data_IF_215684219883
#
_entry.id   IF_215684219883
#
_cell.length_a   1.000
_cell.length_b   1.000
_cell.length_c   1.000
_cell.angle_alpha   90.00
_cell.angle_beta   90.00
_cell.angle_gamma   90.00
#
_symmetry.space_group_name_H-M   'P 1'
#
loop_
_entity.id
_entity.type
_entity.pdbx_description
1 polymer ?
#
# COMPACT_ATOMS: atom_id res chain seq x y z
N UNK A 1 -13.52 -4.90 -1.61
CA UNK A 1 -12.25 -5.47 -1.82
C UNK A 1 -12.32 -5.30 -3.16
N UNK A 2 -10.47 -4.69 -3.58
CA UNK A 2 -10.56 -5.38 -4.84
C UNK A 2 -10.53 -6.31 -5.96
N UNK A 3 -10.83 -6.63 -6.90
CA UNK A 3 -10.59 -8.00 -7.52
C UNK A 3 -9.15 -8.17 -7.74
N UNK A 4 -9.63 -9.93 -7.75
CA UNK A 4 -8.28 -10.40 -7.96
C UNK A 4 -7.29 -9.82 -9.07
N UNK A 5 -8.07 -9.52 -9.92
CA UNK A 5 -7.66 -9.07 -11.54
C UNK A 5 -7.00 -7.37 -11.30
N UNK A 6 -7.59 -6.52 -10.11
CA UNK A 6 -7.10 -5.43 -10.46
C UNK A 6 -5.75 -5.44 -9.64
N UNK A 7 -5.97 -5.86 -8.53
CA UNK A 7 -4.95 -6.02 -7.64
C UNK A 7 -3.60 -6.48 -8.59
N UNK A 8 -3.74 -7.66 -9.03
CA UNK A 8 -2.97 -8.07 -10.08
C UNK A 8 -1.97 -6.92 -11.32
N UNK A 9 -3.27 -6.22 -11.93
CA UNK A 9 -2.99 -5.06 -12.55
C UNK A 9 -1.86 -4.04 -12.03
N UNK A 10 -2.32 -3.75 -10.71
CA UNK A 10 -1.17 -2.81 -9.83
C UNK A 10 0.09 -3.03 -9.35
N UNK A 11 -0.11 -4.85 -8.91
CA UNK A 11 1.34 -5.57 -9.00
C UNK A 11 1.84 -5.12 -10.13
N UNK A 12 1.58 -5.57 -10.84
CA UNK A 12 2.82 -5.75 -12.47
C UNK A 12 2.89 -4.03 -12.73
N UNK A 13 2.25 -3.31 -12.94
CA UNK A 13 2.96 -2.28 -13.03
C UNK A 13 3.64 -1.26 -11.58
N UNK A 14 3.93 -1.63 -10.37
CA UNK A 14 4.72 -1.70 -9.53
C UNK A 14 5.66 -2.73 -9.55
N UNK A 15 5.37 -3.48 -10.23
CA UNK A 15 6.84 -4.32 -10.56
C UNK A 15 7.83 -3.68 -11.63
N UNK A 16 7.17 -3.24 -13.01
CA UNK A 16 7.81 -2.74 -13.63
C UNK A 16 8.91 -1.85 -13.47
N UNK A 17 8.29 -0.85 -12.80
CA UNK A 17 8.52 0.83 -11.87
C UNK A 17 9.84 0.10 -11.69
N UNK A 18 9.64 -0.75 -10.40
CA UNK A 18 10.61 -1.34 -9.81
C UNK A 18 11.62 -1.75 -10.82
N UNK A 19 11.64 -2.71 -11.86
CA UNK A 19 13.30 -3.12 -12.65
C UNK A 19 13.49 -1.88 -13.37
N UNK A 20 12.56 -1.12 -13.48
CA UNK A 20 12.94 -0.02 -14.80
C UNK A 20 14.02 1.06 -13.87
N UNK A 21 13.89 0.78 -12.56
CA UNK A 21 14.79 1.57 -11.39
C UNK A 21 15.82 1.07 -11.09
N UNK A 22 15.96 -0.12 -11.35
CA UNK A 22 16.75 -0.50 -10.53
C UNK A 22 16.55 -1.18 -9.13
N UNK A 23 15.57 -1.11 -8.64
CA UNK A 23 14.84 -0.89 -7.37
C UNK A 23 14.29 -2.35 -7.00
N UNK A 24 14.35 -3.43 -7.36
CA UNK A 24 13.48 -4.33 -7.23
C UNK A 24 13.44 -5.11 -5.77
N UNK A 25 14.88 -5.02 -5.33
CA UNK A 25 15.02 -5.69 -3.74
C UNK A 25 14.51 -4.75 -2.77
N UNK A 26 14.83 -3.24 -2.90
CA UNK A 26 14.12 -2.15 -1.78
C UNK A 26 13.09 -2.06 -2.16
N UNK A 27 12.22 -1.99 -3.06
CA UNK A 27 10.51 -1.70 -3.11
C UNK A 27 10.03 -3.37 -2.51
N UNK A 28 10.79 -4.56 -2.78
CA UNK A 28 10.37 -5.82 -2.03
C UNK A 28 10.12 -5.68 -0.61
N UNK A 29 11.07 -5.18 -0.10
CA UNK A 29 11.59 -4.89 1.00
C UNK A 29 10.54 -4.09 2.06
N UNK A 30 10.65 -3.30 0.82
CA UNK A 30 9.59 -1.94 1.61
C UNK A 30 8.04 -2.55 1.21
N UNK A 31 7.67 -2.67 0.12
CA UNK A 31 6.13 -3.52 0.30
C UNK A 31 5.58 -4.41 1.36
N UNK A 32 6.43 -5.38 1.66
CA UNK A 32 6.78 -6.36 2.75
C UNK A 32 6.09 -6.01 4.41
N UNK A 33 7.22 -4.67 4.40
CA UNK A 33 7.16 -3.72 5.78
C UNK A 33 6.09 -3.13 5.62
N UNK A 34 5.26 -2.64 4.86
CA UNK A 34 4.39 -1.78 4.32
C UNK A 34 2.76 -2.89 4.90
N UNK A 35 3.07 -3.87 4.27
CA UNK A 35 1.98 -5.15 4.42
C UNK A 35 2.03 -5.12 5.65
N UNK A 36 3.15 -5.28 6.49
CA UNK A 36 3.50 -6.12 8.00
C UNK A 36 2.79 -4.89 9.27
N UNK A 37 3.58 -3.69 8.41
CA UNK A 37 3.08 -2.42 9.87
C UNK A 37 1.06 -1.96 9.32
N UNK A 38 0.30 -2.15 8.58
CA UNK A 38 -1.29 -2.59 8.18
C UNK A 38 -1.64 -3.49 9.11
N UNK A 39 -0.63 -4.83 8.96
CA UNK A 39 -1.20 -5.56 9.61
C UNK A 39 -1.10 -5.68 10.82
N UNK A 40 0.08 -5.42 11.61
CA UNK A 40 0.24 -4.77 12.62
C UNK A 40 -1.05 -3.95 13.78
N UNK A 41 -0.61 -2.98 13.18
CA UNK A 41 -1.74 -2.50 13.40
C UNK A 41 -3.52 -2.18 13.58
N UNK A 42 -4.23 -2.84 14.60
CA UNK A 42 -5.47 -2.64 13.98
C UNK A 42 -6.31 -1.35 13.86
N UNK A 43 -5.30 -0.04 14.82
CA UNK A 43 -6.32 1.08 14.20
C UNK A 43 -5.87 1.61 12.63
N UNK A 44 -4.81 1.12 12.69
CA UNK A 44 -4.51 1.67 10.86
C UNK A 44 -5.74 0.95 9.73
N UNK A 45 -5.96 -0.09 10.33
CA UNK A 45 -6.85 -1.06 9.60
C UNK A 45 -8.24 -0.20 9.52
N UNK A 46 -8.77 0.15 10.86
CA UNK A 46 -9.40 0.88 11.51
C UNK A 46 -9.82 1.72 10.46
N UNK A 47 -8.68 3.02 10.72
CA UNK A 47 -8.71 4.23 9.47
C UNK A 47 -9.06 3.85 7.97
N UNK A 48 -8.33 2.88 7.23
CA UNK A 48 -8.25 2.50 5.72
C UNK A 48 -9.37 1.64 5.39
N UNK A 49 -10.12 0.83 6.28
CA UNK A 49 -11.31 0.04 5.84
C UNK A 49 -12.84 0.62 6.40
N UNK A 50 -12.44 2.22 7.28
CA UNK A 50 -13.68 2.71 7.21
C UNK A 50 -14.19 3.37 6.18
N UNK A 51 -15.53 3.38 5.77
CA UNK A 51 -16.10 3.99 4.99
C UNK A 51 -16.36 5.56 5.15
N UNK A 52 -16.79 5.65 6.19
CA UNK A 52 -17.13 7.34 6.89
C UNK A 52 -15.22 8.27 6.62
N UNK A 53 -14.32 7.69 6.22
CA UNK A 53 -12.97 8.22 6.51
C UNK A 53 -12.84 9.04 5.25
N UNK A 54 -12.93 10.25 4.91
CA UNK A 54 -12.70 10.89 3.36
C UNK A 54 -11.32 10.32 2.87
N UNK A 55 -11.43 10.34 1.13
CA UNK A 55 -10.02 10.17 0.85
C UNK A 55 -8.69 11.15 0.95
N UNK A 56 -9.41 12.27 1.48
CA UNK A 56 -8.14 13.24 1.94
C UNK A 56 -7.33 12.94 2.76
N UNK A 57 -8.40 12.68 4.17
CA UNK A 57 -7.74 12.33 5.70
C UNK A 57 -6.72 10.94 5.26
N UNK A 58 -7.25 9.74 5.08
CA UNK A 58 -6.89 9.12 4.09
C UNK A 58 -4.91 9.04 4.06
N UNK A 59 -5.16 10.08 2.39
CA UNK A 59 -3.98 10.57 2.03
C UNK A 59 -2.99 11.37 2.79
N UNK A 60 -3.63 12.17 3.89
CA UNK A 60 -2.54 12.77 4.73
C UNK A 60 -1.90 12.07 6.07
N UNK A 61 -2.99 10.87 6.30
CA UNK A 61 -2.06 9.78 7.61
C UNK A 61 -1.09 9.03 6.79
N UNK A 62 -1.73 8.51 5.63
CA UNK A 62 -0.27 7.92 4.47
C UNK A 62 0.80 8.35 4.22
N UNK A 63 0.59 9.87 4.28
CA UNK A 63 2.23 10.90 3.73
C UNK A 63 2.90 10.48 5.37
N UNK A 64 1.86 10.74 6.52
CA UNK A 64 2.13 11.12 7.91
C UNK A 64 3.01 9.89 8.56
N UNK A 65 2.90 8.84 7.53
CA UNK A 65 3.30 7.54 8.70
C UNK A 65 4.30 6.65 7.36
N UNK A 66 4.20 7.25 6.18
CA UNK A 66 4.83 6.33 5.31
C UNK A 66 5.75 7.32 4.21
#
# INVERSE_FOLDING_TARGET
MLSKSVARRYAAAFFELAQERNQLGEMEVQLQNLVADINANRELKRIFYHRLVKENDKKIIVKDIF
#
